data_IF_557244206458
#
_entry.id   IF_557244206458
#
_cell.length_a   1.000
_cell.length_b   1.000
_cell.length_c   1.000
_cell.angle_alpha   90.00
_cell.angle_beta   90.00
_cell.angle_gamma   90.00
#
_symmetry.space_group_name_H-M   'P 1'
#
loop_
_entity.id
_entity.type
_entity.pdbx_description
1 polymer ?
#
# COMPACT_ATOMS: atom_id res chain seq x y z
N UNK A 1 16.34 12.00 19.09
CA UNK A 1 15.44 11.00 18.80
C UNK A 1 15.31 10.36 19.82
N UNK A 2 14.80 10.42 20.90
CA UNK A 2 14.90 9.71 22.24
C UNK A 2 13.85 8.38 21.84
N UNK A 3 12.35 8.89 21.24
CA UNK A 3 11.47 8.37 20.95
C UNK A 3 12.21 7.25 20.14
N UNK A 4 12.56 7.19 19.02
CA UNK A 4 12.83 6.44 18.05
C UNK A 4 13.75 5.35 18.64
N UNK A 5 14.77 6.06 19.75
CA UNK A 5 15.50 5.05 20.18
C UNK A 5 15.38 3.76 21.05
N UNK A 6 13.81 4.64 21.95
CA UNK A 6 13.14 3.64 22.99
C UNK A 6 12.13 3.00 22.60
N UNK A 7 12.19 3.30 21.41
CA UNK A 7 10.47 2.06 20.73
C UNK A 7 11.46 1.22 19.81
N UNK A 8 12.65 1.64 19.35
CA UNK A 8 13.04 0.83 18.23
C UNK A 8 14.31 -0.33 19.18
N UNK A 9 14.57 -0.87 20.32
CA UNK A 9 15.35 -1.26 20.60
C UNK A 9 14.64 -3.05 20.14
N UNK A 10 13.37 -2.92 20.23
CA UNK A 10 12.79 -4.47 19.97
C UNK A 10 12.28 -4.39 18.68
N UNK A 11 12.07 -3.51 18.23
CA UNK A 11 11.22 -3.39 17.24
C UNK A 11 11.74 -2.05 16.05
N UNK A 12 11.53 -2.40 14.82
CA UNK A 12 12.17 -1.18 13.69
C UNK A 12 10.85 -0.65 13.55
N UNK A 13 10.66 0.70 13.52
CA UNK A 13 9.61 1.69 13.41
C UNK A 13 9.68 2.36 11.79
N UNK A 14 8.94 2.18 11.45
CA UNK A 14 8.52 2.36 10.16
C UNK A 14 7.84 4.40 10.01
N UNK A 15 8.27 4.84 9.06
CA UNK A 15 7.95 5.97 9.09
C UNK A 15 6.84 6.49 7.48
N UNK A 16 6.01 6.93 7.74
CA UNK A 16 5.20 6.99 5.95
C UNK A 16 5.88 7.52 5.38
N UNK A 17 7.23 7.69 5.07
CA UNK A 17 7.76 8.20 4.10
C UNK A 17 8.44 7.13 3.17
N UNK A 18 9.21 6.22 3.69
CA UNK A 18 9.64 5.51 3.00
C UNK A 18 10.25 3.93 3.50
N UNK A 19 10.22 2.58 3.08
CA UNK A 19 10.38 1.85 3.02
C UNK A 19 11.54 1.21 2.07
N UNK A 20 12.81 0.16 2.79
CA UNK A 20 13.85 -0.02 1.80
C UNK A 20 13.92 -1.45 1.94
N UNK A 21 14.46 -1.96 1.10
CA UNK A 21 14.37 -3.88 1.19
C UNK A 21 15.39 -4.02 2.49
N UNK A 22 16.41 -3.09 2.77
CA UNK A 22 17.31 -3.76 4.01
C UNK A 22 16.28 -3.56 5.14
N UNK A 23 14.85 -2.95 5.12
CA UNK A 23 14.34 -3.36 6.34
C UNK A 23 13.60 -4.80 6.62
N UNK A 24 13.13 -5.00 4.80
CA UNK A 24 12.80 -6.25 5.21
C UNK A 24 13.45 -7.34 4.97
N UNK A 25 14.82 -7.27 5.21
CA UNK A 25 15.86 -8.28 4.70
C UNK A 25 16.01 -8.75 6.62
N UNK A 26 16.05 -7.52 7.48
CA UNK A 26 16.55 -7.37 8.71
C UNK A 26 15.34 -7.42 9.92
N UNK A 27 14.41 -7.16 9.60
CA UNK A 27 13.58 -6.95 10.69
C UNK A 27 12.96 -8.13 10.71
N UNK A 28 12.17 -8.40 11.89
CA UNK A 28 10.82 -9.84 12.13
C UNK A 28 10.21 -9.31 12.87
N UNK A 29 9.89 -7.40 13.89
CA UNK A 29 9.32 -7.24 13.88
C UNK A 29 9.28 -5.84 14.08
N UNK A 30 7.68 -5.39 13.51
CA UNK A 30 8.21 -3.29 13.24
C UNK A 30 6.41 -2.92 13.66
N UNK A 31 6.88 -1.61 13.95
CA UNK A 31 5.78 -0.56 13.97
C UNK A 31 5.83 0.47 13.07
N UNK A 32 4.75 0.76 12.46
CA UNK A 32 4.33 1.92 11.74
C UNK A 32 3.64 3.00 12.20
N UNK A 33 4.10 4.22 11.65
CA UNK A 33 3.66 5.65 12.14
C UNK A 33 3.04 6.00 11.18
N UNK A 34 2.04 7.04 11.60
CA UNK A 34 1.32 7.95 10.36
C UNK A 34 0.55 8.76 11.12
N UNK A 35 1.14 10.10 11.19
CA UNK A 35 0.21 10.94 11.62
C UNK A 35 0.43 11.04 13.29
N UNK A 36 1.68 10.53 13.55
CA UNK A 36 2.09 10.51 14.85
C UNK A 36 1.40 9.12 15.82
N UNK A 37 0.95 8.81 15.12
CA UNK A 37 0.03 7.12 15.73
C UNK A 37 0.71 6.04 14.86
N UNK A 38 0.72 5.31 16.08
CA UNK A 38 1.31 3.18 15.66
C UNK A 38 -0.24 3.11 15.14
N UNK A 39 -0.12 2.86 13.77
CA UNK A 39 -0.88 2.25 13.19
C UNK A 39 -1.26 0.63 12.87
N UNK A 40 -0.25 -0.25 12.68
CA UNK A 40 0.42 -1.22 12.90
C UNK A 40 1.36 -1.89 13.65
N UNK A 41 1.92 -3.05 14.70
CA UNK A 41 2.38 -3.26 15.22
C UNK A 41 2.43 -4.66 15.22
N UNK A 42 3.65 -5.46 14.83
CA UNK A 42 3.56 -6.92 14.92
C UNK A 42 4.56 -7.07 13.61
N UNK A 43 4.58 -8.73 13.13
CA UNK A 43 5.89 -9.20 12.75
C UNK A 43 5.83 -8.55 10.99
N UNK A 44 6.93 -8.61 10.53
CA UNK A 44 6.72 -8.13 8.92
C UNK A 44 6.00 -8.97 8.39
N UNK A 45 6.22 -10.96 8.46
CA UNK A 45 4.83 -11.22 7.42
C UNK A 45 3.90 -11.28 7.74
N UNK A 46 3.25 -10.22 9.07
CA UNK A 46 1.89 -10.49 9.67
C UNK A 46 1.62 -8.91 8.71
N UNK A 47 1.94 -7.89 8.43
CA UNK A 47 1.67 -7.10 7.59
C UNK A 47 1.86 -7.89 6.04
N UNK A 48 2.70 -8.04 6.10
CA UNK A 48 2.53 -8.93 4.50
C UNK A 48 1.19 -9.62 4.20
N UNK A 49 1.27 -10.11 5.46
CA UNK A 49 -0.28 -11.26 4.89
C UNK A 49 -1.33 -10.17 5.17
N UNK A 50 -1.34 -9.05 5.45
CA UNK A 50 -2.82 -8.44 5.56
C UNK A 50 -2.74 -7.68 4.05
N UNK A 51 -2.11 -7.56 3.52
CA UNK A 51 -1.87 -7.76 1.47
C UNK A 51 -2.08 -8.70 0.66
N UNK A 52 -2.49 -10.16 1.08
CA UNK A 52 -2.64 -11.25 0.76
C UNK A 52 -3.80 -10.88 -0.10
N UNK A 53 -3.90 -11.50 -1.33
CA UNK A 53 -4.90 -11.39 -1.95
C UNK A 53 -5.51 -10.14 -3.10
N UNK A 54 -5.29 -8.65 -2.36
CA UNK A 54 -5.20 -7.55 -2.72
C UNK A 54 -4.44 -7.09 -3.40
N UNK A 55 -3.38 -7.80 -4.05
CA UNK A 55 -2.23 -7.17 -5.37
C UNK A 55 -2.06 -7.37 -6.45
N UNK A 56 -3.01 -7.07 -7.21
CA UNK A 56 -2.77 -7.27 -8.71
C UNK A 56 -1.85 -6.78 -9.68
N UNK A 57 -1.75 -6.98 -10.79
CA UNK A 57 -1.44 -6.53 -11.91
C UNK A 57 -2.17 -6.81 -13.24
N UNK A 58 -2.06 -5.49 -13.74
CA UNK A 58 -3.21 -5.76 -15.23
C UNK A 58 -2.27 -5.00 -16.34
N UNK A 59 -3.12 -5.38 -17.68
CA UNK A 59 -2.85 -4.30 -18.89
C UNK A 59 -3.82 -3.55 -18.91
N UNK A 60 -3.62 -2.19 -19.30
CA UNK A 60 -4.91 -1.17 -19.66
C UNK A 60 -4.28 -0.37 -20.88
N UNK A 61 -5.45 0.25 -21.51
CA UNK A 61 -4.89 0.82 -22.86
C UNK A 61 -4.49 2.55 -21.93
N UNK A 62 -3.69 3.42 -22.74
CA UNK A 62 -3.29 4.37 -22.08
C UNK A 62 -4.56 5.21 -22.54
N UNK A 63 -4.68 6.40 -22.05
CA UNK A 63 -5.44 7.54 -22.30
C UNK A 63 -6.67 7.26 -21.37
N UNK A 64 -7.89 7.28 -21.85
CA UNK A 64 -9.44 7.42 -21.41
C UNK A 64 -9.94 6.23 -20.46
N UNK A 65 -9.44 5.25 -20.97
CA UNK A 65 -9.39 3.77 -19.96
C UNK A 65 -8.45 3.68 -18.78
N UNK A 66 -7.10 4.53 -19.06
CA UNK A 66 -6.23 4.18 -17.58
C UNK A 66 -7.25 5.39 -17.01
N UNK A 67 -7.40 6.39 -17.31
CA UNK A 67 -7.42 7.29 -16.40
C UNK A 67 -9.00 6.71 -15.83
N UNK A 68 -10.35 5.99 -15.98
CA UNK A 68 -11.03 5.47 -15.64
C UNK A 68 -10.74 4.70 -14.63
N UNK A 69 -9.61 3.48 -15.07
CA UNK A 69 -8.84 2.72 -14.23
C UNK A 69 -8.13 3.48 -13.44
N UNK A 70 -7.69 4.09 -13.02
CA UNK A 70 -7.10 4.86 -11.69
C UNK A 70 -8.09 5.30 -10.83
N UNK A 71 -8.92 6.41 -11.21
CA UNK A 71 -10.08 6.20 -10.60
C UNK A 71 -10.79 4.81 -9.63
N UNK A 72 -10.87 3.96 -10.01
CA UNK A 72 -11.20 2.63 -9.86
C UNK A 72 -10.32 1.60 -8.61
N UNK A 73 -8.87 2.08 -9.13
CA UNK A 73 -8.16 0.87 -8.15
C UNK A 73 -7.25 2.10 -7.65
N UNK A 74 -6.36 1.21 -6.26
CA UNK A 74 -4.67 2.01 -5.53
C UNK A 74 -3.93 1.67 -6.79
N UNK A 75 -3.11 2.31 -7.44
CA UNK A 75 -2.22 2.21 -7.94
C UNK A 75 -1.02 2.42 -7.41
N UNK A 76 -0.18 1.61 -7.42
CA UNK A 76 0.81 1.27 -6.65
C UNK A 76 2.37 1.74 -7.33
N UNK A 77 1.85 1.25 -8.66
CA UNK A 77 2.83 1.44 -10.12
C UNK A 77 2.91 1.05 -11.33
N UNK A 78 3.43 1.83 -11.95
CA UNK A 78 3.04 1.40 -13.70
C UNK A 78 4.24 1.50 -14.21
N UNK A 79 4.10 1.02 -15.75
CA UNK A 79 4.83 1.20 -16.56
C UNK A 79 4.38 1.59 -18.31
N UNK A 80 4.47 2.65 -18.51
CA UNK A 80 4.13 3.16 -20.06
C UNK A 80 4.82 2.29 -21.17
N UNK A 81 3.89 1.31 -22.01
CA UNK A 81 4.17 0.69 -22.79
C UNK A 81 4.22 1.65 -24.17
N UNK A 82 4.75 2.30 -25.02
CA UNK A 82 4.94 3.84 -26.02
C UNK A 82 4.33 2.57 -27.28
N UNK A 83 5.04 1.50 -27.73
CA UNK A 83 4.87 0.95 -28.80
C UNK A 83 3.41 0.76 -29.07
N UNK A 84 2.97 -0.13 -27.95
CA UNK A 84 1.71 -0.56 -28.06
C UNK A 84 0.68 0.19 -27.12
N UNK A 85 0.38 1.05 -26.68
CA UNK A 85 0.03 2.65 -26.04
C UNK A 85 -1.15 1.28 -25.15
N UNK A 86 -0.14 0.86 -23.72
CA UNK A 86 -0.94 0.10 -23.00
C UNK A 86 0.14 0.52 -21.52
N UNK A 87 -0.47 0.32 -20.75
CA UNK A 87 0.25 0.75 -19.19
C UNK A 87 -0.03 -0.79 -18.21
N UNK A 88 1.06 -0.94 -18.16
CA UNK A 88 0.73 -2.38 -17.31
C UNK A 88 0.61 -2.14 -15.55
N UNK A 89 0.30 -1.80 -15.41
CA UNK A 89 -0.19 -1.65 -13.56
C UNK A 89 -0.27 -2.11 -12.46
N UNK A 90 0.61 -2.48 -11.35
CA UNK A 90 0.14 -3.09 -10.41
C UNK A 90 -0.33 -2.12 -8.81
N UNK A 91 -1.85 -2.82 -8.87
CA UNK A 91 -2.42 -2.17 -7.98
C UNK A 91 -3.57 -3.08 -7.07
N UNK A 92 -3.94 -2.30 -6.45
CA UNK A 92 -5.32 -2.85 -5.22
C UNK A 92 -6.35 -2.33 -5.97
N UNK A 93 -7.84 -3.29 -5.96
CA UNK A 93 -9.12 -2.56 -6.31
C UNK A 93 -10.12 -2.02 -5.09
N UNK A 94 -9.92 -0.70 -5.37
CA UNK A 94 -10.90 0.16 -4.03
C UNK A 94 -12.17 -0.26 -3.42
N UNK A 95 -12.98 -1.36 -4.71
CA UNK A 95 -13.88 -2.26 -4.71
C UNK A 95 -14.07 -3.46 -4.50
N UNK A 96 -14.84 -4.60 -4.20
CA UNK A 96 -14.87 -6.02 -4.59
C UNK A 96 -14.67 -6.65 -6.04
N UNK A 97 -14.70 -5.42 -7.09
CA UNK A 97 -15.09 -6.12 -8.44
C UNK A 97 -13.35 -6.05 -8.91
N UNK A 98 -12.48 -6.97 -9.27
CA UNK A 98 -11.31 -6.98 -10.16
C UNK A 98 -11.45 -6.91 -11.55
N UNK A 99 -10.55 -5.97 -11.98
CA UNK A 99 -10.44 -5.99 -13.51
C UNK A 99 -10.61 -7.26 -14.07
N UNK A 100 -11.09 -7.11 -15.11
CA UNK A 100 -10.44 -8.58 -16.14
C UNK A 100 -9.18 -8.43 -16.71
N UNK A 101 -8.91 -9.71 -16.43
CA UNK A 101 -7.80 -10.03 -17.33
C UNK A 101 -6.46 -9.84 -16.35
N UNK A 102 -6.72 -9.26 -15.27
CA UNK A 102 -5.80 -9.60 -13.84
C UNK A 102 -5.21 -10.59 -13.11
N UNK A 103 -3.76 -10.64 -12.80
CA UNK A 103 -3.05 -11.69 -12.47
C UNK A 103 -2.74 -11.23 -10.85
N UNK A 104 -3.44 -12.43 -9.81
CA UNK A 104 -2.90 -11.87 -8.18
C UNK A 104 -1.22 -11.90 -8.35
N UNK A 105 -0.56 -11.02 -7.24
CA UNK A 105 0.54 -11.22 -7.16
C UNK A 105 0.68 -11.40 -5.55
N UNK A 106 2.24 -11.53 -5.41
CA UNK A 106 2.35 -11.85 -4.01
C UNK A 106 2.64 -10.59 -3.16
N UNK A 107 2.10 -10.15 -2.16
CA UNK A 107 2.37 -8.90 -1.99
C UNK A 107 3.89 -8.82 -1.53
N UNK A 108 4.55 -7.65 -0.94
CA UNK A 108 5.47 -7.19 -0.84
C UNK A 108 5.49 -6.63 0.48
N UNK A 109 6.34 -6.37 1.18
CA UNK A 109 6.32 -5.11 2.46
C UNK A 109 5.89 -3.94 1.98
N UNK A 110 6.61 -3.46 0.85
CA UNK A 110 6.37 -2.32 0.18
C UNK A 110 4.68 -1.77 -0.03
N UNK A 111 4.34 -2.64 -1.07
CA UNK A 111 2.88 -2.62 -1.10
C UNK A 111 1.35 -2.70 0.02
N UNK A 112 1.98 -3.75 1.28
CA UNK A 112 1.33 -3.64 1.92
C UNK A 112 1.53 -2.20 2.98
N UNK A 113 2.57 -1.38 3.00
CA UNK A 113 2.74 -0.66 3.51
C UNK A 113 1.82 0.53 3.20
N UNK A 114 1.48 0.37 1.68
CA UNK A 114 1.03 1.35 1.22
C UNK A 114 -0.09 1.19 1.45
N UNK A 115 -0.92 0.24 1.34
CA UNK A 115 -2.50 -0.38 1.61
C UNK A 115 -2.69 -0.03 2.91
N UNK A 116 -1.71 -0.10 4.00
CA UNK A 116 -2.15 0.37 5.66
C UNK A 116 -2.02 1.96 5.25
N UNK A 117 -1.36 2.57 5.07
CA UNK A 117 -1.30 3.93 5.03
C UNK A 117 -2.64 4.40 4.38
N UNK A 118 -2.98 4.15 3.34
CA UNK A 118 -4.07 4.47 2.27
C UNK A 118 -5.72 3.81 3.60
N UNK A 119 -5.30 3.15 3.94
CA UNK A 119 -6.55 2.30 4.35
C UNK A 119 -7.02 3.72 5.77
N UNK A 120 -5.22 3.94 7.01
CA UNK A 120 -5.64 4.69 7.47
C UNK A 120 -6.34 6.16 7.24
N UNK A 121 -5.72 6.59 6.21
CA UNK A 121 -5.65 8.08 5.55
C UNK A 121 -7.51 7.69 5.36
N UNK A 122 -7.74 6.80 4.39
CA UNK A 122 -9.31 7.34 4.32
C UNK A 122 -10.54 7.05 5.20
N UNK A 123 -9.88 6.45 6.65
CA UNK A 123 -10.86 6.15 7.43
C UNK A 123 -10.67 7.26 8.76
N UNK A 124 -9.61 8.34 8.61
CA UNK A 124 -9.89 9.42 8.70
C UNK A 124 -10.71 9.93 8.24
N UNK A 125 -10.69 10.29 7.09
CA UNK A 125 -11.52 11.17 6.05
C UNK A 125 -13.06 10.83 6.74
N UNK A 126 -13.58 9.26 6.55
CA UNK A 126 -14.73 8.90 6.81
C UNK A 126 -15.11 9.46 8.19
N UNK A 127 -13.90 9.76 9.38
CA UNK A 127 -14.19 9.77 10.44
C UNK A 127 -14.89 11.73 10.41
N UNK A 128 -13.72 12.22 9.99
CA UNK A 128 -14.05 13.50 9.56
C UNK A 128 -15.22 13.91 9.00
N UNK A 129 -15.89 13.50 8.39
CA UNK A 129 -16.94 13.32 7.67
C UNK A 129 -18.39 12.74 8.63
N UNK A 130 -18.32 11.85 9.22
CA UNK A 130 -18.89 11.61 10.48
C UNK A 130 -18.90 12.55 11.66
N UNK A 131 -18.08 13.35 12.01
CA UNK A 131 -18.14 14.45 12.70
C UNK A 131 -19.07 15.71 12.35
N UNK A 132 -18.69 16.47 11.01
CA UNK A 132 -18.91 17.14 10.55
C UNK A 132 -20.67 17.11 10.46
N UNK A 133 -21.18 16.02 10.36
CA UNK A 133 -22.52 15.94 10.13
C UNK A 133 -23.01 15.99 11.59
#
# INVERSE_FOLDING_TARGET
>A
RNLFSEIGLEKTVLLSTHITEDITASTNMLSVLNHGKIIFSGSTRELINTARGKVWSCRVKSGIEWEKFKSRNLVFSFTLDLDNEEVTALFSPKTNEIEKGSESLEPTLEYAYMLLINRDEVGEADDELSQAI
#
